data_IF_105846657171
#
_entry.id   IF_105846657171
#
_cell.length_a   1.000
_cell.length_b   1.000
_cell.length_c   1.000
_cell.angle_alpha   90.00
_cell.angle_beta   90.00
_cell.angle_gamma   90.00
#
_symmetry.space_group_name_H-M   'P 1'
#
loop_
_entity.id
_entity.type
_entity.pdbx_description
1 polymer ?
#
# COMPACT_ATOMS: atom_id res chain seq x y z
N UNK A 1 14.20 1.22 15.09
CA UNK A 1 13.18 1.94 14.23
C UNK A 1 12.95 1.99 13.10
N UNK A 2 11.51 1.39 13.15
CA UNK A 2 11.15 0.90 11.25
C UNK A 2 11.42 2.03 10.15
N UNK A 3 12.27 1.55 9.25
CA UNK A 3 11.89 2.57 7.96
C UNK A 3 10.90 2.59 7.63
N UNK A 4 10.13 4.00 7.43
CA UNK A 4 9.32 4.14 6.32
C UNK A 4 9.53 4.40 5.06
N UNK A 5 8.75 2.93 3.92
CA UNK A 5 8.96 2.86 2.83
C UNK A 5 8.12 3.41 1.87
N UNK A 6 6.97 3.73 2.28
CA UNK A 6 6.20 4.83 1.54
C UNK A 6 5.28 4.93 2.32
N UNK A 7 4.15 6.67 2.12
CA UNK A 7 3.22 6.37 2.69
C UNK A 7 2.32 7.46 2.01
N UNK A 8 0.84 6.73 2.23
CA UNK A 8 0.12 7.82 1.01
C UNK A 8 -0.84 8.10 1.86
N UNK A 9 -2.62 8.82 1.58
CA UNK A 9 -3.58 9.15 1.60
C UNK A 9 -4.84 8.98 1.54
N UNK A 10 -5.46 8.19 2.64
CA UNK A 10 -6.97 7.66 2.12
C UNK A 10 -8.13 8.49 2.31
N UNK A 11 -8.65 9.31 2.36
CA UNK A 11 -9.60 10.35 2.95
C UNK A 11 -8.81 10.96 4.24
N UNK A 12 -9.32 10.53 5.13
CA UNK A 12 -8.95 11.64 6.96
C UNK A 12 -7.94 10.21 6.75
N UNK A 13 -7.14 9.57 6.85
CA UNK A 13 -6.59 8.56 6.66
C UNK A 13 -5.23 8.56 5.77
N UNK A 14 -3.71 8.34 6.47
CA UNK A 14 -2.35 8.66 6.75
C UNK A 14 -1.82 7.28 6.34
N UNK A 15 -1.90 6.75 5.61
CA UNK A 15 -1.02 5.28 5.41
C UNK A 15 0.00 5.06 5.41
N UNK A 16 0.86 4.53 6.37
CA UNK A 16 2.54 4.11 6.23
C UNK A 16 2.89 2.69 6.23
N UNK A 17 3.60 2.06 5.37
CA UNK A 17 4.47 1.03 4.77
C UNK A 17 5.56 0.82 5.54
N UNK A 18 6.00 -0.42 6.32
CA UNK A 18 7.23 -0.52 7.00
C UNK A 18 7.35 -1.83 6.46
N UNK A 19 8.43 -2.11 6.03
CA UNK A 19 9.22 -3.38 6.07
C UNK A 19 9.37 -4.01 7.66
N UNK A 20 8.73 -5.69 7.17
CA UNK A 20 8.91 -6.26 8.59
C UNK A 20 9.32 -7.32 7.97
N UNK A 21 10.03 -8.42 8.71
CA UNK A 21 10.49 -9.72 8.85
C UNK A 21 9.64 -10.95 10.19
N UNK A 22 9.06 -11.66 9.42
CA UNK A 22 8.07 -12.55 10.26
C UNK A 22 8.67 -14.05 9.92
N UNK A 23 8.94 -14.79 10.72
CA UNK A 23 9.45 -15.76 10.37
C UNK A 23 10.27 -16.32 9.04
N UNK A 24 10.86 -15.21 8.80
CA UNK A 24 12.20 -15.38 7.84
C UNK A 24 11.59 -14.24 6.39
N UNK A 25 10.30 -13.93 6.33
CA UNK A 25 9.87 -13.69 5.08
C UNK A 25 9.72 -12.20 5.25
N UNK A 26 9.47 -12.01 4.12
CA UNK A 26 8.99 -10.61 4.24
C UNK A 26 7.69 -10.01 4.04
N UNK A 27 7.30 -9.46 5.02
CA UNK A 27 6.22 -8.36 5.42
C UNK A 27 6.36 -6.92 4.93
N UNK A 28 5.29 -6.74 4.99
CA UNK A 28 4.62 -5.02 5.14
C UNK A 28 3.43 -4.90 6.38
N UNK A 29 4.27 -4.57 7.31
CA UNK A 29 3.32 -3.72 8.27
C UNK A 29 2.64 -2.15 7.58
N UNK A 30 1.12 -2.48 7.66
CA UNK A 30 0.87 -0.94 7.59
C UNK A 30 0.06 -0.32 8.82
N UNK A 31 0.56 0.54 9.04
CA UNK A 31 -0.02 1.65 9.67
C UNK A 31 -0.80 2.62 9.70
N UNK A 32 -2.06 2.93 10.23
CA UNK A 32 -3.34 4.02 9.82
C UNK A 32 -3.20 4.94 11.06
N UNK A 33 -3.31 6.05 10.40
CA UNK A 33 -3.16 7.17 11.45
C UNK A 33 -4.59 7.98 10.82
N UNK A 34 -5.62 7.76 11.63
CA UNK A 34 -6.85 8.76 11.34
C UNK A 34 -6.91 10.53 11.76
N UNK A 35 -6.62 10.96 11.17
CA UNK A 35 -6.47 12.55 11.17
C UNK A 35 -7.47 13.25 11.64
N UNK A 36 -8.64 13.09 11.82
CA UNK A 36 -10.22 13.45 12.36
C UNK A 36 -9.51 13.13 13.85
N UNK A 37 -9.24 12.00 14.33
CA UNK A 37 -9.17 11.76 15.74
C UNK A 37 -7.94 12.13 16.52
N UNK A 38 -6.63 11.87 15.60
CA UNK A 38 -5.56 11.71 15.79
C UNK A 38 -5.15 10.73 16.47
N UNK A 39 -5.70 8.99 16.21
CA UNK A 39 -5.61 8.01 16.76
C UNK A 39 -4.96 7.29 15.50
N UNK A 40 -3.84 6.38 16.01
CA UNK A 40 -3.57 5.23 14.92
C UNK A 40 -4.55 3.92 15.19
N UNK A 41 -4.69 3.63 14.23
CA UNK A 41 -5.53 2.20 13.95
C UNK A 41 -4.61 1.16 14.52
N UNK A 42 -5.15 -0.01 14.36
CA UNK A 42 -4.50 -1.29 14.48
C UNK A 42 -3.99 -1.65 13.15
N UNK A 43 -2.75 -2.18 13.10
CA UNK A 43 -2.24 -2.21 11.99
C UNK A 43 -2.36 -3.63 11.43
N UNK A 44 -2.46 -3.28 9.66
CA UNK A 44 -2.85 -4.36 9.04
C UNK A 44 -1.48 -4.74 8.68
N UNK A 45 -1.17 -6.18 7.75
CA UNK A 45 0.08 -6.72 7.46
C UNK A 45 0.16 -7.32 6.62
N UNK A 46 1.02 -7.11 4.97
CA UNK A 46 0.48 -7.78 3.56
C UNK A 46 1.74 -8.60 3.26
N UNK A 47 1.61 -9.54 2.56
CA UNK A 47 2.70 -10.39 2.02
C UNK A 47 3.64 -9.80 1.26
N UNK A 48 4.55 -9.61 0.99
CA UNK A 48 6.14 -9.00 -0.03
C UNK A 48 6.26 -7.94 0.88
N UNK A 49 7.12 -7.24 0.22
CA UNK A 49 8.51 -6.50 0.06
C UNK A 49 7.49 -4.71 0.64
N UNK A 50 7.87 -4.21 1.53
CA UNK A 50 7.72 -2.36 1.48
C UNK A 50 8.10 -2.00 0.43
N UNK A 51 9.68 -2.36 -0.17
CA UNK A 51 10.24 -1.21 -0.75
C UNK A 51 9.43 -1.32 -2.41
N UNK A 52 9.55 -0.26 -2.62
CA UNK A 52 9.01 0.61 -3.64
C UNK A 52 7.85 0.58 -4.05
N UNK A 53 6.90 0.28 -2.82
CA UNK A 53 5.57 0.61 -3.09
C UNK A 53 4.91 1.58 -4.30
N UNK A 54 4.49 1.78 -4.68
CA UNK A 54 3.34 2.59 -4.77
C UNK A 54 2.16 2.28 -4.66
N UNK A 55 1.31 3.76 -4.47
CA UNK A 55 -0.22 4.30 -4.18
C UNK A 55 -0.54 4.64 -5.92
N UNK A 56 -2.12 4.24 -5.92
CA UNK A 56 -2.59 4.95 -6.64
C UNK A 56 -4.07 5.47 -6.59
N UNK A 57 -5.04 6.35 -6.95
CA UNK A 57 -6.32 6.43 -6.84
C UNK A 57 -6.73 5.91 -7.82
N UNK A 58 -8.26 5.47 -7.93
CA UNK A 58 -8.98 5.22 -9.65
C UNK A 58 -10.61 5.20 -8.78
N UNK A 59 -11.16 6.45 -9.36
CA UNK A 59 -12.16 7.09 -8.61
C UNK A 59 -11.91 7.19 -6.76
N UNK A 60 -13.26 6.42 -6.35
CA UNK A 60 -13.21 6.47 -4.65
C UNK A 60 -12.40 5.08 -4.07
N UNK A 61 -11.33 4.85 -4.96
CA UNK A 61 -10.80 3.90 -3.95
C UNK A 61 -8.97 4.12 -4.83
N UNK A 62 -8.63 3.56 -3.12
CA UNK A 62 -7.15 3.58 -3.36
C UNK A 62 -6.51 2.52 -3.77
N UNK A 63 -5.47 1.70 -4.25
CA UNK A 63 -4.90 0.82 -4.80
C UNK A 63 -3.36 0.80 -4.22
N UNK A 64 -2.83 -0.52 -3.76
CA UNK A 64 -1.16 -0.25 -3.57
C UNK A 64 -0.88 -1.47 -4.81
N UNK A 65 0.41 -1.04 -4.82
CA UNK A 65 0.82 -2.26 -5.85
C UNK A 65 2.69 -2.42 -5.66
N UNK A 66 2.73 -3.77 -5.15
CA UNK A 66 4.17 -4.48 -4.91
C UNK A 66 4.77 -4.62 -6.13
N UNK A 67 6.42 -4.35 -5.71
CA UNK A 67 7.54 -4.73 -7.00
C UNK A 67 7.30 -6.53 -7.73
N UNK A 68 6.28 -6.94 -6.59
CA UNK A 68 6.03 -8.77 -6.86
C UNK A 68 4.90 -8.50 -7.92
N UNK A 69 4.26 -7.64 -8.80
CA UNK A 69 3.25 -7.32 -8.84
C UNK A 69 2.22 -7.72 -8.04
N UNK A 70 1.78 -7.83 -7.08
CA UNK A 70 0.44 -7.99 -6.71
C UNK A 70 0.29 -6.39 -6.04
N UNK A 71 -1.36 -6.51 -6.90
CA UNK A 71 -2.50 -5.21 -6.44
C UNK A 71 -3.29 -5.12 -5.57
N UNK A 72 -3.75 -4.69 -4.47
CA UNK A 72 -3.97 -4.67 -3.17
C UNK A 72 -4.77 -3.50 -3.65
N UNK A 73 -6.01 -3.45 -3.02
CA UNK A 73 -7.11 -2.21 -2.64
C UNK A 73 -7.04 -2.20 -1.03
N UNK A 74 -7.40 -0.87 -1.01
CA UNK A 74 -7.56 -0.52 0.68
C UNK A 74 -9.03 -0.20 0.91
N UNK A 75 -9.40 -1.25 1.53
CA UNK A 75 -10.97 -0.91 2.31
C UNK A 75 -10.91 -0.60 3.29
N UNK A 76 -11.66 0.49 3.57
CA UNK A 76 -12.21 1.07 4.62
C UNK A 76 -13.87 0.01 5.17
N UNK A 77 -13.06 -1.25 6.05
CA UNK A 77 -14.50 -1.61 6.38
C UNK A 77 -14.85 -1.53 7.59
N UNK A 78 -14.52 -0.61 8.50
CA UNK A 78 -14.77 0.10 9.71
C UNK A 78 -14.19 1.33 9.95
N UNK A 79 -15.00 2.08 11.00
CA UNK A 79 -14.22 3.10 11.94
C UNK A 79 -13.45 3.04 12.19
N UNK A 80 -12.71 2.14 12.72
CA UNK A 80 -11.49 1.43 13.73
C UNK A 80 -10.39 0.71 12.45
N UNK A 81 -10.27 0.12 11.76
CA UNK A 81 -9.24 -0.43 10.93
C UNK A 81 -9.22 -0.39 9.19
N UNK A 82 -8.13 -0.29 8.54
CA UNK A 82 -7.56 0.02 7.26
C UNK A 82 -7.38 -1.73 7.11
N UNK A 83 -8.12 -2.29 5.99
CA UNK A 83 -7.74 -3.43 5.62
C UNK A 83 -6.88 -3.62 4.10
N UNK A 84 -6.21 -4.25 4.00
CA UNK A 84 -5.58 -4.45 2.31
C UNK A 84 -6.56 -5.59 1.81
N UNK A 85 -7.29 -5.81 0.46
CA UNK A 85 -7.55 -6.83 -0.09
C UNK A 85 -6.86 -6.81 -1.03
N UNK A 86 -6.09 -8.19 -0.98
CA UNK A 86 -5.42 -8.69 -2.41
C UNK A 86 -6.56 -8.88 -3.92
N UNK A 87 -6.16 -8.17 -5.14
CA UNK A 87 -7.25 -8.42 -5.93
C UNK A 87 -6.74 -9.80 -6.67
N UNK A 88 -5.26 -8.60 -7.31
CA UNK A 88 -4.53 -10.10 -8.22
C UNK A 88 -3.37 -9.69 -8.40
N UNK A 89 -2.55 -10.60 -8.82
CA UNK A 89 -1.03 -10.46 -9.25
C UNK A 89 -1.37 -9.75 -10.91
N UNK A 90 -0.82 -8.59 -10.71
CA UNK A 90 -0.01 -8.17 -12.60
C UNK A 90 0.61 -8.77 -12.98
N UNK A 91 1.86 -9.34 -12.71
CA UNK A 91 3.44 -9.97 -13.42
C UNK A 91 3.88 -10.46 -12.37
N UNK A 92 4.79 -11.14 -12.94
CA UNK A 92 5.47 -12.25 -12.46
C UNK A 92 7.19 -11.42 -11.98
N UNK A 93 7.96 -11.61 -11.27
CA UNK A 93 9.18 -11.33 -11.47
C UNK A 93 8.83 -10.00 -10.29
N UNK A 94 10.32 -9.34 -9.64
CA UNK A 94 10.17 -7.79 -9.31
C UNK A 94 10.70 -6.96 -10.24
N UNK A 95 9.85 -6.06 -10.08
CA UNK A 95 10.07 -4.67 -10.92
C UNK A 95 10.17 -3.42 -10.03
N UNK A 96 11.02 -2.66 -10.09
CA UNK A 96 11.31 -1.47 -9.17
C UNK A 96 10.43 -0.38 -9.95
N UNK A 97 9.28 0.35 -8.87
CA UNK A 97 8.69 1.03 -9.83
C UNK A 97 8.92 2.68 -8.45
N UNK A 98 8.95 3.23 -9.39
CA UNK A 98 9.59 5.11 -8.60
C UNK A 98 8.21 5.67 -8.45
N UNK A 99 7.18 5.51 -9.08
CA UNK A 99 6.10 6.29 -9.43
C UNK A 99 4.80 5.48 -10.39
N UNK A 100 3.71 6.00 -10.29
CA UNK A 100 2.75 5.92 -11.14
C UNK A 100 1.78 7.30 -11.49
N UNK A 101 1.36 7.02 -12.94
CA UNK A 101 0.55 8.05 -12.75
C UNK A 101 -0.88 7.52 -13.78
N UNK A 102 -1.94 7.96 -13.51
CA UNK A 102 -3.05 7.94 -13.98
C UNK A 102 -3.05 8.79 -15.28
N UNK A 103 -3.69 8.13 -16.60
CA UNK A 103 -3.89 9.52 -18.00
C UNK A 103 -5.18 8.57 -18.39
N UNK A 104 -6.02 9.42 -18.04
CA UNK A 104 -7.76 8.75 -18.92
C UNK A 104 -7.59 6.97 -18.77
N UNK A 105 -7.99 6.76 -19.27
CA UNK A 105 -7.87 5.14 -18.76
C UNK A 105 -6.80 3.91 -18.86
N UNK A 106 -5.80 4.54 -18.74
CA UNK A 106 -4.60 3.81 -18.68
C UNK A 106 -4.01 4.28 -17.48
N UNK A 107 -3.09 2.90 -16.64
CA UNK A 107 -2.30 3.47 -15.38
C UNK A 107 -0.81 3.11 -16.18
N UNK A 108 0.07 4.27 -16.22
CA UNK A 108 1.02 3.72 -16.36
C UNK A 108 2.24 3.93 -15.55
N UNK A 109 3.37 2.52 -15.16
CA UNK A 109 4.31 2.43 -14.00
C UNK A 109 5.58 3.48 -14.47
N UNK A 110 5.97 4.12 -13.82
CA UNK A 110 7.82 4.57 -13.92
C UNK A 110 8.81 3.58 -13.26
N UNK A 111 9.43 3.27 -14.11
CA UNK A 111 10.24 1.96 -13.35
C UNK A 111 11.90 2.15 -14.61
N UNK A 112 12.79 1.93 -13.83
CA UNK A 112 14.29 2.19 -14.32
C UNK A 112 15.18 1.18 -13.96
#
# INVERSE_FOLDING_TARGET
MQTIEHVCSFDFLIIVFCPEIINGLDMTAVHCLDTRSQKWKKPDKIIGSAKSIVSFRKEKRLYILQTDGKLWEVNQEEVSSVRLKLLKRLWNGNIKMYGVININEFLYFITG
#
